data_IF_397304993704
#
_entry.id   IF_397304993704
#
_cell.length_a   1.000
_cell.length_b   1.000
_cell.length_c   1.000
_cell.angle_alpha   90.00
_cell.angle_beta   90.00
_cell.angle_gamma   90.00
#
_symmetry.space_group_name_H-M   'P 1'
#
loop_
_entity.id
_entity.type
_entity.pdbx_description
1 polymer ?
#
# COMPACT_ATOMS: atom_id res chain seq x y z
N UNK A 1 -15.79 22.54 7.53
CA UNK A 1 -13.74 22.58 7.50
C UNK A 1 -13.13 21.54 8.64
N UNK A 2 -14.27 20.34 9.21
CA UNK A 2 -13.93 19.16 9.93
C UNK A 2 -13.97 17.76 9.26
N UNK A 3 -13.58 17.79 7.68
CA UNK A 3 -13.45 17.23 6.65
C UNK A 3 -12.23 16.79 6.13
N UNK A 4 -11.23 17.99 5.67
CA UNK A 4 -10.08 17.62 5.37
C UNK A 4 -9.38 16.80 5.94
N UNK A 5 -9.46 16.82 7.59
CA UNK A 5 -8.76 15.53 8.42
C UNK A 5 -8.73 14.08 8.45
N UNK A 6 -9.78 13.49 6.94
CA UNK A 6 -10.43 12.36 7.12
C UNK A 6 -9.58 11.60 5.78
N UNK A 7 -9.48 12.74 5.30
CA UNK A 7 -8.29 12.07 4.33
C UNK A 7 -6.82 11.65 3.98
N UNK A 8 -6.30 12.48 5.27
CA UNK A 8 -4.88 12.22 5.14
C UNK A 8 -4.67 11.32 6.55
N UNK A 9 -5.74 10.74 6.76
CA UNK A 9 -6.21 9.16 7.59
C UNK A 9 -6.24 8.24 6.50
N UNK A 10 -6.11 8.84 5.55
CA UNK A 10 -7.00 7.40 4.37
C UNK A 10 -5.86 7.30 3.65
N UNK A 11 -4.17 8.03 3.93
CA UNK A 11 -3.42 7.40 3.85
C UNK A 11 -2.74 6.78 4.66
N UNK A 12 -3.15 6.81 5.73
CA UNK A 12 -2.18 5.98 7.01
C UNK A 12 -3.45 4.49 7.05
N UNK A 13 -3.65 3.88 6.36
CA UNK A 13 -4.48 2.81 5.85
C UNK A 13 -4.05 1.69 4.75
N UNK A 14 -2.82 1.69 4.48
CA UNK A 14 -2.32 0.58 3.41
C UNK A 14 -1.20 -0.18 4.64
N UNK A 15 -2.23 -1.02 5.16
CA UNK A 15 -2.35 -2.74 4.79
C UNK A 15 -1.03 -3.24 4.41
N UNK A 16 -0.36 -4.13 5.09
CA UNK A 16 0.54 -4.58 5.74
C UNK A 16 1.09 -5.95 5.87
N UNK A 17 1.78 -6.17 4.75
CA UNK A 17 2.19 -8.06 4.78
C UNK A 17 3.39 -8.28 3.91
N UNK A 18 4.06 -9.41 4.78
CA UNK A 18 4.83 -10.42 3.78
C UNK A 18 5.71 -11.29 4.86
N UNK A 19 6.39 -12.43 4.17
CA UNK A 19 7.15 -13.43 4.89
C UNK A 19 8.51 -13.81 3.67
N UNK A 20 9.54 -13.78 4.23
CA UNK A 20 10.05 -15.12 3.52
C UNK A 20 10.69 -15.01 2.19
N UNK A 21 11.02 -13.99 1.60
CA UNK A 21 12.11 -14.16 0.80
C UNK A 21 12.95 -15.07 1.24
N UNK A 22 13.24 -15.95 1.40
CA UNK A 22 14.10 -17.20 1.89
C UNK A 22 15.26 -16.97 1.16
N UNK A 23 16.52 -17.12 1.42
CA UNK A 23 17.45 -16.79 0.42
C UNK A 23 17.26 -17.54 -0.84
N UNK A 24 16.90 -17.34 -2.29
CA UNK A 24 17.22 -18.26 -2.88
C UNK A 24 19.11 -18.54 -2.66
N UNK A 25 19.27 -19.73 -2.20
CA UNK A 25 20.35 -20.51 -1.82
C UNK A 25 21.47 -20.40 -3.21
N UNK A 26 22.06 -19.25 -3.65
CA UNK A 26 22.82 -18.95 -4.65
C UNK A 26 23.71 -19.79 -4.55
N UNK A 27 23.61 -20.92 -5.05
CA UNK A 27 24.80 -22.12 -5.29
C UNK A 27 26.15 -21.62 -5.37
N UNK A 28 26.96 -20.38 -5.43
CA UNK A 28 27.93 -20.02 -5.48
C UNK A 28 28.53 -19.92 -3.80
N UNK A 29 27.80 -19.91 -2.87
CA UNK A 29 28.35 -20.39 -1.13
C UNK A 29 29.71 -18.46 -0.79
N UNK A 30 28.56 -17.26 -1.91
CA UNK A 30 28.95 -16.25 -1.08
C UNK A 30 27.28 -15.78 -0.15
N UNK A 31 27.46 -15.93 1.24
CA UNK A 31 26.77 -15.65 2.32
C UNK A 31 26.20 -14.12 1.95
N UNK A 32 25.65 -13.68 1.05
CA UNK A 32 24.58 -12.65 0.51
C UNK A 32 24.10 -12.05 2.29
N UNK A 33 24.82 -10.96 2.43
CA UNK A 33 24.62 -10.04 3.43
C UNK A 33 23.18 -9.79 3.13
N UNK A 34 22.39 -9.99 4.54
CA UNK A 34 20.59 -9.94 4.24
C UNK A 34 20.73 -8.69 4.73
N UNK A 35 20.17 -7.48 4.21
CA UNK A 35 20.03 -6.51 4.58
C UNK A 35 18.22 -5.82 4.63
N UNK A 36 17.93 -5.80 6.22
CA UNK A 36 16.80 -5.09 6.59
C UNK A 36 16.43 -3.79 6.25
N UNK A 37 15.45 -3.32 6.04
CA UNK A 37 15.15 -1.45 6.01
C UNK A 37 14.87 -1.55 7.86
N UNK A 38 15.10 -0.21 8.20
CA UNK A 38 15.07 -0.56 9.60
C UNK A 38 14.24 0.62 9.57
N UNK A 39 14.34 1.72 9.03
CA UNK A 39 13.30 2.71 8.95
C UNK A 39 13.37 3.73 8.00
N UNK A 40 12.18 4.24 7.84
CA UNK A 40 11.87 5.21 6.50
C UNK A 40 11.12 6.94 6.73
N UNK A 41 12.16 7.60 6.39
CA UNK A 41 11.06 8.99 6.65
C UNK A 41 10.42 9.63 5.41
N UNK A 42 9.38 9.72 5.43
CA UNK A 42 8.68 10.12 4.85
C UNK A 42 8.57 11.84 5.09
N UNK A 43 9.12 12.63 3.72
CA UNK A 43 8.68 13.95 3.46
C UNK A 43 7.82 14.84 2.60
N UNK A 44 7.11 15.33 2.88
CA UNK A 44 5.99 15.78 2.35
C UNK A 44 6.41 17.79 2.49
N UNK A 45 7.11 18.53 1.24
CA UNK A 45 7.04 19.21 1.66
C UNK A 45 5.88 20.05 2.01
N UNK A 46 5.77 21.43 2.57
CA UNK A 46 5.12 22.64 2.45
C UNK A 46 4.40 22.85 1.21
N UNK A 47 2.56 22.55 1.17
CA UNK A 47 1.91 23.09 0.01
C UNK A 47 1.54 24.89 0.29
N UNK A 48 0.93 24.95 -0.87
CA UNK A 48 0.76 26.26 -1.11
C UNK A 48 -0.54 26.89 0.40
N UNK A 49 -0.78 25.85 1.11
CA UNK A 49 -1.76 26.03 2.42
C UNK A 49 -0.84 26.68 3.26
N UNK A 50 0.64 26.55 3.39
CA UNK A 50 1.01 26.25 4.85
C UNK A 50 1.35 24.44 5.54
N UNK A 51 0.56 23.46 5.03
CA UNK A 51 0.83 22.36 5.11
C UNK A 51 2.02 21.50 4.98
N UNK A 52 2.46 20.90 6.16
CA UNK A 52 3.68 20.22 5.68
C UNK A 52 3.36 18.80 6.77
N UNK A 53 3.90 17.52 6.27
CA UNK A 53 3.64 16.58 6.62
C UNK A 53 5.11 15.73 6.54
N UNK A 54 5.40 15.15 8.21
CA UNK A 54 6.78 14.33 7.91
C UNK A 54 6.14 12.86 8.77
N UNK A 55 6.68 11.56 8.69
CA UNK A 55 6.36 10.28 9.17
C UNK A 55 8.13 9.72 9.00
N UNK A 56 8.25 9.09 10.44
CA UNK A 56 9.35 8.95 10.86
C UNK A 56 8.34 7.00 11.12
N UNK A 57 9.39 6.25 9.99
CA UNK A 57 8.66 4.71 10.66
C UNK A 57 9.78 4.00 11.13
N UNK A 58 9.82 3.40 11.52
CA UNK A 58 10.73 2.20 12.26
C UNK A 58 10.26 1.10 12.27
N UNK A 59 11.17 -0.20 12.11
CA UNK A 59 11.18 -1.28 11.97
C UNK A 59 11.41 -2.21 12.95
N UNK A 60 11.13 -2.77 13.50
CA UNK A 60 11.39 -3.77 14.66
C UNK A 60 11.41 -5.56 13.94
N UNK A 61 12.76 -6.29 14.00
CA UNK A 61 12.79 -7.28 13.44
C UNK A 61 13.49 -8.28 14.49
N UNK A 62 12.53 -9.95 14.67
CA UNK A 62 13.16 -10.77 16.04
C UNK A 62 14.40 -11.16 15.49
N UNK A 63 14.69 -12.15 16.45
CA UNK A 63 16.18 -13.19 15.84
C UNK A 63 16.15 -14.10 15.00
N UNK A 64 14.61 -14.14 14.20
CA UNK A 64 14.30 -14.89 12.91
C UNK A 64 13.92 -14.12 11.85
N UNK A 65 14.51 -13.17 11.55
CA UNK A 65 14.27 -11.32 10.60
C UNK A 65 13.03 -11.26 10.48
N UNK A 66 12.03 -11.75 11.27
CA UNK A 66 10.68 -11.48 11.26
C UNK A 66 10.51 -10.20 11.23
N UNK A 67 9.62 -9.59 10.63
CA UNK A 67 9.12 -7.84 11.14
C UNK A 67 7.85 -8.29 12.65
N UNK A 68 8.37 -7.66 13.59
CA UNK A 68 7.48 -7.85 15.01
C UNK A 68 6.70 -6.92 15.39
N UNK A 69 7.21 -5.33 14.80
CA UNK A 69 6.38 -4.07 14.81
C UNK A 69 7.07 -3.14 14.38
N UNK A 70 5.99 -2.63 14.40
CA UNK A 70 6.05 -0.90 13.17
C UNK A 70 5.64 0.01 14.12
N UNK A 71 6.51 0.91 13.84
CA UNK A 71 6.10 2.75 14.52
C UNK A 71 6.20 3.80 14.08
N UNK A 72 5.19 4.50 13.96
CA UNK A 72 4.89 5.46 13.10
C UNK A 72 5.14 6.55 13.81
N UNK A 73 5.92 7.84 13.31
CA UNK A 73 5.86 8.73 14.68
C UNK A 73 5.56 10.14 13.83
N UNK A 74 4.34 10.73 13.26
CA UNK A 74 3.84 11.29 12.37
C UNK A 74 3.77 12.67 12.90
N UNK A 75 4.64 13.97 12.08
CA UNK A 75 5.02 15.07 12.57
C UNK A 75 4.17 16.29 11.41
N UNK A 76 2.96 16.51 12.00
CA UNK A 76 1.57 17.61 11.21
C UNK A 76 2.21 19.17 11.49
N UNK A 77 2.57 19.55 10.89
CA UNK A 77 2.77 21.19 11.02
C UNK A 77 1.50 22.09 9.74
N UNK A 78 0.85 22.59 10.51
CA UNK A 78 -0.15 23.63 9.61
C UNK A 78 0.35 25.15 10.05
N UNK A 79 0.74 26.06 9.41
CA UNK A 79 0.94 27.21 9.62
C UNK A 79 -0.26 28.35 9.34
N UNK A 80 -0.63 29.37 9.85
CA UNK A 80 -1.56 30.28 9.53
C UNK A 80 -0.51 31.43 9.99
N UNK A 81 -0.34 32.25 8.50
CA UNK A 81 0.17 33.93 8.35
C UNK A 81 1.25 33.75 8.93
N UNK A 82 1.63 33.28 9.97
CA UNK A 82 3.24 33.18 10.69
C UNK A 82 2.88 32.42 11.98
N UNK A 83 2.19 31.92 12.39
CA UNK A 83 2.07 31.25 13.27
C UNK A 83 1.94 29.47 13.00
N UNK A 84 2.99 29.04 13.46
CA UNK A 84 3.13 27.35 12.82
C UNK A 84 2.79 26.51 13.93
N UNK A 85 1.76 25.51 13.82
CA UNK A 85 1.44 24.85 14.82
C UNK A 85 1.60 23.31 14.63
N UNK A 86 2.69 22.48 15.03
CA UNK A 86 2.94 21.37 15.04
C UNK A 86 2.12 20.37 16.05
N UNK A 87 1.97 19.34 15.57
CA UNK A 87 0.96 18.35 16.74
C UNK A 87 1.93 17.00 16.03
N UNK A 88 2.23 16.06 16.96
CA UNK A 88 2.40 14.80 16.62
C UNK A 88 1.97 13.84 17.27
N UNK A 89 1.60 12.55 16.26
CA UNK A 89 1.39 11.37 16.60
C UNK A 89 1.46 10.12 16.49
N UNK A 90 1.59 9.17 17.97
CA UNK A 90 2.19 8.12 17.38
C UNK A 90 1.03 7.04 17.20
N UNK A 91 1.49 5.90 16.82
CA UNK A 91 1.15 4.95 16.03
C UNK A 91 1.98 3.28 15.76
N UNK A 92 1.89 2.21 16.82
CA UNK A 92 2.64 1.26 16.36
C UNK A 92 1.79 0.15 16.00
N UNK A 93 1.98 -0.72 15.18
CA UNK A 93 1.77 -1.91 14.64
C UNK A 93 2.17 -3.06 15.57
N UNK A 94 1.87 -3.85 16.06
CA UNK A 94 2.44 -5.14 16.56
C UNK A 94 2.14 -6.16 15.46
N UNK A 95 3.02 -7.11 14.90
CA UNK A 95 2.86 -8.31 14.00
C UNK A 95 2.72 -9.79 15.28
N UNK A 96 2.74 -10.80 14.86
CA UNK A 96 2.22 -12.15 15.28
C UNK A 96 1.89 -13.22 14.44
N UNK A 97 2.42 -14.15 14.60
CA UNK A 97 2.88 -15.14 13.74
C UNK A 97 2.55 -16.45 14.05
N UNK A 98 1.27 -17.25 13.40
CA UNK A 98 0.78 -18.51 13.85
C UNK A 98 0.02 -19.30 12.47
N UNK A 99 1.57 -20.01 12.01
CA UNK A 99 1.40 -21.10 11.08
C UNK A 99 1.66 -19.65 9.73
N UNK A 100 0.66 -19.98 8.78
CA UNK A 100 0.36 -19.17 7.25
C UNK A 100 -0.45 -17.98 7.58
N UNK A 101 -0.51 -17.85 9.01
CA UNK A 101 -1.41 -16.83 8.75
C UNK A 101 -0.58 -15.73 10.29
N UNK A 102 -0.16 -14.19 9.73
CA UNK A 102 0.14 -13.54 10.49
C UNK A 102 -1.17 -12.38 10.81
N UNK A 103 -0.86 -11.81 11.79
CA UNK A 103 -2.15 -11.15 12.61
C UNK A 103 -1.20 -9.82 13.07
N UNK A 104 -1.80 -8.70 12.72
CA UNK A 104 -1.56 -6.87 13.02
C UNK A 104 -2.84 -6.77 13.85
N UNK A 105 -2.28 -6.22 14.88
CA UNK A 105 -2.98 -5.62 15.93
C UNK A 105 -2.07 -3.97 16.19
N UNK A 106 -3.26 -2.77 16.10
CA UNK A 106 -2.62 -1.31 16.24
C UNK A 106 -2.97 -1.08 17.76
N UNK A 107 -1.69 -0.43 18.68
CA UNK A 107 -1.99 -0.13 19.81
C UNK A 107 -2.94 1.06 20.20
N UNK A 108 -3.46 1.99 19.59
CA UNK A 108 -4.46 2.67 19.12
C UNK A 108 -5.40 2.46 19.00
N UNK A 109 -5.82 1.45 18.15
CA UNK A 109 -7.46 0.83 17.71
C UNK A 109 -7.54 -0.75 18.37
N UNK A 110 -7.85 -0.82 19.75
CA UNK A 110 -8.00 -2.49 19.65
C UNK A 110 -8.72 -3.58 19.16
N UNK A 111 -9.82 -2.20 18.52
CA UNK A 111 -11.00 -3.24 17.99
C UNK A 111 -10.51 -3.37 16.76
N UNK A 112 -9.63 -2.72 15.81
CA UNK A 112 -8.97 -3.06 14.49
C UNK A 112 -8.55 -4.40 14.49
N UNK A 113 -8.40 -5.02 13.44
CA UNK A 113 -7.25 -6.45 13.27
C UNK A 113 -7.15 -6.18 11.57
N UNK A 114 -6.06 -6.78 11.70
CA UNK A 114 -5.44 -7.20 10.20
C UNK A 114 -4.97 -8.65 10.23
N UNK A 115 -5.55 -9.48 9.35
CA UNK A 115 -4.98 -10.73 9.59
C UNK A 115 -4.70 -11.29 8.22
N UNK A 116 -3.76 -11.74 7.77
CA UNK A 116 -2.49 -11.98 6.80
C UNK A 116 -2.71 -13.92 6.34
N UNK A 117 -2.92 -13.76 5.41
CA UNK A 117 -2.93 -15.39 4.94
C UNK A 117 -1.60 -15.72 3.66
N UNK A 118 -1.14 -16.31 3.93
CA UNK A 118 0.38 -16.56 3.14
C UNK A 118 0.60 -18.28 3.15
N UNK A 119 0.52 -18.59 1.89
CA UNK A 119 0.41 -19.93 1.40
C UNK A 119 1.82 -20.55 0.54
N UNK A 120 2.78 -20.56 1.23
CA UNK A 120 4.20 -21.01 0.44
C UNK A 120 4.85 -19.22 0.10
N UNK A 121 4.92 -19.40 -1.14
CA UNK A 121 5.44 -17.92 -1.16
C UNK A 121 4.38 -17.27 -2.12
N UNK A 122 2.87 -17.38 -1.73
CA UNK A 122 2.00 -16.69 -2.29
C UNK A 122 1.16 -15.49 -1.42
N UNK A 123 1.18 -14.58 -1.22
CA UNK A 123 -0.07 -14.19 -0.65
C UNK A 123 -1.39 -14.05 -0.93
N UNK A 124 -2.27 -15.50 -0.36
CA UNK A 124 -3.43 -15.21 -0.79
C UNK A 124 -4.43 -14.56 -0.19
N UNK A 125 -4.73 -13.83 0.81
CA UNK A 125 -5.39 -13.39 2.01
C UNK A 125 -5.32 -11.70 2.56
N UNK A 126 -5.82 -10.85 2.49
CA UNK A 126 -6.04 -9.89 3.34
C UNK A 126 -7.59 -9.80 4.04
N UNK A 127 -7.50 -9.88 5.61
CA UNK A 127 -8.79 -9.24 5.88
C UNK A 127 -8.64 -8.12 6.97
N UNK A 128 -9.44 -6.87 6.88
CA UNK A 128 -9.81 -6.19 7.94
C UNK A 128 -10.84 -6.11 8.52
N UNK A 129 -10.70 -6.04 9.79
CA UNK A 129 -11.97 -6.18 9.69
C UNK A 129 -12.09 -5.18 11.56
N UNK A 130 -13.31 -4.57 11.53
CA UNK A 130 -13.30 -3.57 13.09
C UNK A 130 -14.93 -3.21 13.26
N UNK A 131 -15.28 -2.89 14.83
CA UNK A 131 -16.40 -2.94 15.46
C UNK A 131 -16.77 -1.64 14.98
N UNK A 132 -17.67 -0.90 13.95
CA UNK A 132 -17.95 0.44 13.83
C UNK A 132 -19.72 0.04 14.25
N UNK A 133 -20.41 0.77 15.18
CA UNK A 133 -21.01 1.30 15.63
C UNK A 133 -22.03 -0.01 16.27
N UNK A 134 -21.33 -0.79 16.85
CA UNK A 134 -21.53 -1.89 17.63
C UNK A 134 -21.60 -3.23 15.82
N UNK A 135 -21.40 -3.01 14.78
CA UNK A 135 -21.90 -3.62 14.29
C UNK A 135 -20.32 -4.55 13.33
N UNK A 136 -19.81 -5.60 12.91
CA UNK A 136 -18.46 -5.85 12.38
C UNK A 136 -18.88 -6.00 11.25
N UNK A 137 -17.73 -4.52 10.90
CA UNK A 137 -17.32 -4.25 9.26
C UNK A 137 -16.09 -5.38 8.71
N UNK A 138 -16.14 -6.03 7.54
CA UNK A 138 -15.22 -7.12 7.31
C UNK A 138 -14.71 -6.18 5.73
N UNK A 139 -13.47 -5.97 5.77
CA UNK A 139 -12.92 -5.73 4.12
C UNK A 139 -11.85 -7.49 4.17
N UNK A 140 -12.12 -7.99 2.39
CA UNK A 140 -11.06 -8.77 2.76
C UNK A 140 -10.66 -8.68 0.81
N UNK A 141 -9.66 -9.04 0.97
CA UNK A 141 -8.78 -8.67 -0.42
C UNK A 141 -8.49 -10.03 -0.83
N UNK A 142 -8.41 -10.60 -1.91
CA UNK A 142 -8.76 -12.19 -2.66
C UNK A 142 -7.30 -11.74 -3.58
N UNK A 143 -6.08 -12.33 -3.53
CA UNK A 143 -5.32 -12.69 -4.58
C UNK A 143 -5.55 -13.84 -5.42
N UNK A 144 -5.58 -14.10 -6.70
CA UNK A 144 -5.69 -14.75 -7.92
C UNK A 144 -4.32 -15.01 -8.50
N UNK A 145 -3.84 -15.92 -8.50
CA UNK A 145 -2.66 -16.23 -9.62
C UNK A 145 -2.73 -16.81 -10.88
N UNK A 146 -2.47 -16.76 -12.09
CA UNK A 146 -2.35 -17.51 -12.99
C UNK A 146 -1.01 -18.02 -13.00
N UNK A 147 -0.90 -19.36 -13.03
CA UNK A 147 1.07 -19.99 -12.34
C UNK A 147 1.37 -19.06 -11.30
N UNK A 148 2.49 -18.69 -11.70
CA UNK A 148 3.54 -18.13 -10.11
C UNK A 148 2.95 -16.20 -10.56
N UNK A 149 2.48 -15.98 -11.19
CA UNK A 149 2.39 -14.26 -11.56
C UNK A 149 0.85 -14.04 -10.60
N UNK A 150 0.50 -13.39 -10.13
CA UNK A 150 -0.23 -12.20 -9.51
C UNK A 150 -1.30 -12.13 -11.00
N UNK A 151 -2.44 -12.29 -10.81
CA UNK A 151 -3.69 -12.10 -12.27
C UNK A 151 -4.86 -11.43 -12.01
N UNK A 152 -5.39 -11.14 -10.43
CA UNK A 152 -6.36 -10.03 -9.57
C UNK A 152 -6.13 -10.61 -8.63
N UNK A 153 -6.55 -8.89 -8.21
CA UNK A 153 -7.16 -8.88 -7.02
C UNK A 153 -8.87 -8.85 -6.18
N UNK A 154 -9.01 -9.46 -5.84
CA UNK A 154 -10.91 -9.16 -5.62
C UNK A 154 -10.83 -8.66 -4.40
N UNK A 155 -11.47 -7.71 -4.22
CA UNK A 155 -12.27 -6.58 -3.18
C UNK A 155 -13.51 -6.91 -2.59
N UNK A 156 -13.83 -7.44 -1.25
CA UNK A 156 -15.29 -8.00 -0.91
C UNK A 156 -14.99 -7.01 0.24
N UNK A 157 -16.09 -7.48 0.82
CA UNK A 157 -16.73 -6.30 1.92
C UNK A 157 -18.47 -7.18 2.56
N UNK A 158 -18.46 -6.66 3.73
CA UNK A 158 -19.75 -6.85 4.50
C UNK A 158 -20.77 -5.26 4.54
N UNK A 159 -20.21 -4.53 4.17
CA UNK A 159 -21.01 -3.41 4.36
C UNK A 159 -21.17 -2.36 3.51
N UNK A 160 -21.41 -2.71 2.31
CA UNK A 160 -21.36 -1.84 0.79
C UNK A 160 -22.16 -2.28 0.02
N UNK A 161 -22.94 -3.59 0.30
CA UNK A 161 -23.89 -3.96 0.26
C UNK A 161 -25.28 -4.16 1.41
N UNK A 162 -26.06 -3.07 1.52
CA UNK A 162 -27.54 -2.66 2.63
C UNK A 162 -28.08 -3.58 3.87
N UNK A 163 -27.33 -4.48 3.62
CA UNK A 163 -28.31 -5.61 4.53
C UNK A 163 -27.20 -6.83 5.40
N UNK A 164 -25.98 -7.32 5.01
CA UNK A 164 -25.98 -8.54 5.21
C UNK A 164 -24.46 -8.71 5.71
N UNK A 165 -24.60 -9.44 7.05
CA UNK A 165 -23.38 -10.03 7.26
C UNK A 165 -22.13 -11.04 6.33
N UNK A 166 -22.67 -11.13 5.21
CA UNK A 166 -22.25 -11.78 3.95
C UNK A 166 -21.18 -10.83 3.15
N UNK A 167 -19.93 -11.71 2.77
CA UNK A 167 -19.10 -10.76 2.05
C UNK A 167 -19.90 -10.54 0.59
N UNK A 168 -19.36 -9.55 0.08
CA UNK A 168 -19.79 -9.16 -1.21
C UNK A 168 -18.84 -8.76 -1.92
N UNK A 169 -18.18 -9.09 -3.27
CA UNK A 169 -17.72 -8.31 -3.98
C UNK A 169 -18.00 -7.52 -4.55
N UNK A 170 -17.08 -6.10 -4.49
CA UNK A 170 -17.57 -5.10 -4.48
C UNK A 170 -16.85 -4.55 -5.90
N UNK A 171 -15.42 -4.94 -5.57
CA UNK A 171 -14.65 -4.06 -6.95
C UNK A 171 -13.29 -5.73 -6.96
N UNK A 172 -13.05 -5.68 -8.56
CA UNK A 172 -11.54 -6.22 -8.28
C UNK A 172 -10.44 -5.58 -9.70
N UNK A 173 -9.30 -5.63 -9.22
CA UNK A 173 -8.28 -5.27 -10.23
C UNK A 173 -7.76 -6.34 -10.82
N UNK A 174 -7.51 -6.02 -12.19
CA UNK A 174 -6.80 -7.03 -13.47
C UNK A 174 -5.43 -6.89 -13.62
N UNK A 175 -4.53 -7.74 -13.22
CA UNK A 175 -2.96 -7.61 -13.34
C UNK A 175 -2.18 -8.27 -14.39
N UNK A 176 -1.13 -7.01 -15.11
CA UNK A 176 -0.50 -7.86 -16.32
C UNK A 176 0.97 -7.45 -16.49
N UNK A 177 1.96 -8.27 -17.13
CA UNK A 177 2.93 -8.57 -16.85
C UNK A 177 3.67 -8.65 -18.06
N UNK A 178 4.50 -7.76 -18.06
CA UNK A 178 6.03 -7.67 -19.02
C UNK A 178 6.92 -8.04 -18.86
N UNK A 179 7.45 -9.57 -18.92
CA UNK A 179 8.43 -10.51 -17.82
C UNK A 179 8.40 -10.39 -16.70
N UNK A 180 8.97 -9.78 -15.39
CA UNK A 180 8.57 -9.96 -14.09
C UNK A 180 8.23 -8.74 -13.38
N UNK A 181 7.97 -7.87 -14.03
CA UNK A 181 7.22 -6.75 -13.62
C UNK A 181 5.76 -6.55 -13.89
N UNK A 182 5.25 -5.93 -13.48
CA UNK A 182 3.78 -5.33 -13.49
C UNK A 182 4.17 -4.38 -14.65
N UNK A 183 3.03 -4.43 -15.48
CA UNK A 183 3.17 -3.72 -16.77
C UNK A 183 1.71 -2.84 -16.77
N UNK A 184 0.82 -3.46 -16.11
CA UNK A 184 -0.92 -2.64 -15.86
C UNK A 184 -1.20 -3.46 -15.08
N UNK A 185 -2.13 -2.19 -14.23
CA UNK A 185 -3.25 -2.16 -13.44
C UNK A 185 -4.70 -2.14 -14.06
N UNK A 186 -5.61 -2.38 -13.96
CA UNK A 186 -6.72 -1.84 -14.23
C UNK A 186 -8.14 -2.74 -13.37
N UNK A 187 -8.63 -1.78 -12.90
CA UNK A 187 -9.16 -1.59 -12.22
C UNK A 187 -11.02 -1.49 -12.20
N UNK A 188 -11.64 -2.54 -11.65
CA UNK A 188 -12.95 -2.38 -12.31
C UNK A 188 -13.93 -2.53 -10.94
N UNK A 189 -15.25 -2.44 -11.16
CA UNK A 189 -16.51 -2.68 -10.46
C UNK A 189 -17.28 -2.97 -10.88
N UNK A 190 -18.01 -3.92 -9.99
CA UNK A 190 -19.39 -4.76 -10.38
C UNK A 190 -20.67 -3.82 -10.45
N UNK A 191 -21.53 -3.82 -11.17
CA UNK A 191 -22.31 -2.69 -11.26
C UNK A 191 -23.65 -2.75 -10.39
N UNK A 192 -24.18 -4.00 -9.78
CA UNK A 192 -24.65 -3.75 -9.31
C UNK A 192 -24.33 -2.95 -7.49
N UNK A 193 -23.41 -2.61 -7.92
CA UNK A 193 -23.17 -2.21 -6.41
C UNK A 193 -22.41 -0.16 -6.74
N UNK A 194 -22.11 -0.42 -8.22
CA UNK A 194 -21.63 0.76 -8.42
C UNK A 194 -22.27 1.99 -8.04
N UNK A 195 -23.94 2.03 -8.24
CA UNK A 195 -24.57 3.05 -7.59
C UNK A 195 -24.39 3.26 -6.07
N UNK A 196 -23.96 2.69 -5.17
CA UNK A 196 -23.97 2.99 -3.67
C UNK A 196 -22.25 3.87 -3.18
N UNK A 197 -21.08 3.75 -3.85
CA UNK A 197 -20.27 4.75 -3.64
C UNK A 197 -20.12 5.57 -4.45
N UNK A 198 -21.09 6.80 -4.05
CA UNK A 198 -20.46 8.02 -4.58
C UNK A 198 -19.33 8.86 -3.40
N UNK A 199 -18.33 8.45 -4.07
CA UNK A 199 -16.98 8.45 -3.66
C UNK A 199 -16.72 10.56 -2.91
N UNK A 200 -16.61 10.20 -1.81
CA UNK A 200 -17.13 11.61 -1.32
C UNK A 200 -15.62 12.75 -1.60
N UNK A 201 -15.14 12.24 -3.16
CA UNK A 201 -14.41 13.50 -3.46
C UNK A 201 -14.59 13.84 -5.09
N UNK A 202 -15.10 14.73 -5.60
CA UNK A 202 -15.83 15.26 -6.52
C UNK A 202 -16.70 14.41 -7.24
N UNK A 203 -18.32 14.75 -7.06
CA UNK A 203 -19.09 14.20 -8.11
C UNK A 203 -19.29 13.63 -9.21
N UNK A 204 -18.36 12.20 -9.35
CA UNK A 204 -18.56 11.18 -10.44
C UNK A 204 -20.02 10.80 -10.30
N UNK A 205 -21.07 11.49 -10.69
CA UNK A 205 -22.54 10.75 -10.81
C UNK A 205 -21.69 9.44 -12.16
N UNK A 206 -21.39 8.15 -12.32
CA UNK A 206 -21.56 7.11 -13.06
C UNK A 206 -23.23 7.36 -12.89
N UNK A 207 -23.77 8.26 -13.93
CA UNK A 207 -25.05 7.92 -14.76
C UNK A 207 -25.37 6.33 -15.19
N UNK A 208 -24.51 5.46 -14.50
CA UNK A 208 -25.26 4.14 -15.48
C UNK A 208 -26.26 3.63 -15.00
N UNK A 209 -27.28 3.65 -15.48
CA UNK A 209 -28.48 3.14 -15.51
C UNK A 209 -28.13 1.54 -16.38
N UNK A 210 -27.26 0.62 -16.10
CA UNK A 210 -26.65 -0.42 -16.41
C UNK A 210 -27.39 -1.29 -15.85
N UNK A 211 -28.35 -1.91 -16.81
CA UNK A 211 -29.42 -3.17 -16.39
C UNK A 211 -28.60 -4.36 -16.84
N UNK A 212 -27.31 -4.74 -16.41
CA UNK A 212 -26.82 -5.81 -16.90
C UNK A 212 -25.37 -6.33 -15.93
N UNK A 213 -25.35 -7.09 -16.41
CA UNK A 213 -24.12 -7.64 -14.65
C UNK A 213 -22.21 -7.30 -15.89
N UNK A 214 -22.26 -6.78 -16.20
CA UNK A 214 -21.38 -5.87 -16.99
C UNK A 214 -20.21 -5.12 -16.10
N UNK A 215 -19.03 -5.53 -15.47
CA UNK A 215 -18.25 -4.81 -15.20
C UNK A 215 -17.60 -2.85 -15.69
N UNK A 216 -17.58 -2.56 -15.08
CA UNK A 216 -16.77 -0.97 -15.47
C UNK A 216 -15.54 -0.74 -15.40
N UNK A 217 -14.43 -0.34 -16.38
CA UNK A 217 -13.27 -0.10 -16.48
C UNK A 217 -13.22 1.63 -15.51
N UNK A 218 -12.63 1.65 -14.01
CA UNK A 218 -12.97 2.81 -13.96
C UNK A 218 -11.53 3.54 -14.00
N UNK A 219 -10.80 2.66 -13.86
CA UNK A 219 -8.72 3.56 -13.80
C UNK A 219 -8.03 2.01 -14.76
N UNK A 220 -7.04 2.50 -14.85
CA UNK A 220 -5.40 2.06 -15.39
C UNK A 220 -4.40 2.73 -14.67
N UNK A 221 -3.05 1.84 -14.06
CA UNK A 221 -2.16 2.68 -13.63
C UNK A 221 -1.31 1.37 -14.89
N UNK A 222 -0.07 1.94 -14.98
CA UNK A 222 1.25 1.50 -16.32
C UNK A 222 2.12 2.31 -15.25
N UNK A 223 3.36 0.94 -15.61
CA UNK A 223 4.80 1.53 -14.48
C UNK A 223 5.94 1.32 -15.97
N UNK A 224 6.69 2.49 -16.00
CA UNK A 224 7.90 1.41 -16.12
C UNK A 224 9.20 1.62 -15.62
N UNK A 225 10.11 1.45 -15.81
CA UNK A 225 11.36 0.18 -14.84
C UNK A 225 12.58 0.47 -15.34
N UNK A 226 13.44 0.71 -13.99
CA UNK A 226 15.18 0.95 -14.11
C UNK A 226 15.27 -0.29 -14.64
N UNK A 227 17.05 -1.11 -14.01
CA UNK A 227 17.51 -2.47 -14.42
C UNK A 227 17.56 -2.97 -13.22
N UNK A 228 17.85 -2.37 -11.63
CA UNK A 228 18.33 -2.52 -10.97
C UNK A 228 16.81 -3.54 -10.17
N UNK A 229 17.48 -4.32 -9.55
CA UNK A 229 16.45 -5.32 -8.60
C UNK A 229 15.93 -3.71 -7.32
N UNK A 230 14.34 -4.54 -7.31
CA UNK A 230 13.67 -3.76 -6.49
C UNK A 230 14.15 -4.22 -4.61
N UNK A 231 14.99 -4.17 -4.05
CA UNK A 231 15.45 -4.65 -2.60
C UNK A 231 13.62 -4.93 -1.91
N UNK A 232 12.63 -4.69 -2.01
CA UNK A 232 11.45 -4.52 -1.46
C UNK A 232 10.40 -6.23 -2.18
N UNK A 233 10.98 -6.25 -3.22
CA UNK A 233 10.24 -7.49 -4.06
C UNK A 233 10.25 -8.49 -3.11
N UNK A 234 8.94 -9.02 -2.88
CA UNK A 234 8.94 -10.09 -1.63
C UNK A 234 8.79 -9.78 -0.55
N UNK A 235 9.36 -8.66 -0.10
CA UNK A 235 9.25 -8.19 1.02
C UNK A 235 8.01 -7.76 2.29
N UNK A 236 7.77 -7.94 3.23
CA UNK A 236 6.99 -7.92 4.08
C UNK A 236 6.62 -6.31 4.02
N UNK A 237 7.37 -5.24 4.18
CA UNK A 237 7.56 -3.90 3.94
C UNK A 237 6.87 -3.11 2.71
N UNK A 238 7.54 -4.29 1.68
CA UNK A 238 7.06 -3.53 0.12
C UNK A 238 5.12 -4.18 -0.11
N UNK A 239 4.56 -4.58 0.52
CA UNK A 239 3.22 -4.69 0.40
C UNK A 239 2.49 -3.87 1.54
N UNK A 240 3.39 -3.40 2.28
CA UNK A 240 2.56 -2.43 3.70
C UNK A 240 2.56 -1.01 3.27
N UNK A 241 3.43 -0.79 2.50
CA UNK A 241 3.53 0.63 1.90
C UNK A 241 3.36 1.17 -0.06
N UNK A 242 3.52 -0.33 -0.49
CA UNK A 242 3.37 -0.02 -1.61
C UNK A 242 2.43 -0.65 -2.47
N UNK A 243 1.30 -1.62 -1.59
CA UNK A 243 0.97 -2.68 -2.40
C UNK A 243 1.42 -3.22 -3.31
N UNK A 244 1.45 -3.20 -5.06
CA UNK A 244 1.56 -3.91 -6.13
C UNK A 244 2.64 -3.50 -6.12
N UNK A 245 4.18 -2.46 -5.51
CA UNK A 245 5.43 -2.49 -5.44
C UNK A 245 5.77 -4.30 -5.35
N UNK A 246 4.87 -4.59 -4.26
CA UNK A 246 6.08 -6.13 -3.69
C UNK A 246 5.87 -7.16 -4.61
N UNK A 247 5.69 -7.08 -5.87
CA UNK A 247 4.92 -8.20 -6.81
C UNK A 247 6.40 -7.46 -8.39
N UNK A 248 6.93 -6.08 -7.88
CA UNK A 248 7.76 -5.84 -9.46
C UNK A 248 8.94 -6.33 -8.38
N UNK A 249 9.77 -7.04 -9.92
CA UNK A 249 11.18 -7.02 -9.96
C UNK A 249 12.05 -5.91 -9.89
N UNK A 250 12.09 -5.27 -10.51
CA UNK A 250 12.53 -3.64 -10.83
C UNK A 250 12.46 -2.64 -10.11
N UNK A 251 12.66 -1.52 -9.93
CA UNK A 251 12.61 0.32 -9.35
C UNK A 251 11.71 0.59 -10.49
N UNK A 252 10.49 1.04 -10.20
CA UNK A 252 9.26 1.98 -10.75
C UNK A 252 10.19 3.27 -11.42
N UNK A 253 10.17 3.55 -12.37
CA UNK A 253 10.81 4.72 -12.95
C UNK A 253 9.74 5.87 -13.00
N UNK A 254 8.89 5.63 -13.48
CA UNK A 254 7.80 6.20 -13.78
C UNK A 254 6.09 4.98 -13.34
N UNK A 255 5.21 5.72 -13.08
CA UNK A 255 3.75 5.45 -13.01
C UNK A 255 3.07 6.61 -13.94
N UNK A 256 2.29 5.64 -14.43
CA UNK A 256 0.78 6.59 -15.03
C UNK A 256 -0.18 6.25 -14.25
N UNK A 257 -1.25 7.22 -14.30
CA UNK A 257 -2.68 6.71 -14.18
C UNK A 257 -3.48 7.17 -14.78
N UNK A 258 -4.78 6.38 -15.11
CA UNK A 258 -5.79 7.51 -16.04
C UNK A 258 -6.93 6.57 -15.73
N UNK A 259 -7.64 7.87 -14.97
CA UNK A 259 -8.87 7.65 -14.68
C UNK A 259 -9.96 8.53 -16.15
N UNK A 260 -10.88 8.38 -16.37
CA UNK A 260 -11.42 8.50 -17.21
C UNK A 260 -11.43 9.36 -18.26
N UNK A 261 -10.79 10.76 -18.16
CA UNK A 261 -10.41 11.54 -18.88
C UNK A 261 -9.08 12.68 -18.22
N UNK A 262 -8.60 11.82 -16.86
CA UNK A 262 -7.34 12.86 -16.60
C UNK A 262 -6.30 11.35 -16.24
N UNK A 263 -4.50 12.07 -16.41
CA UNK A 263 -4.08 11.29 -16.45
C UNK A 263 -3.07 11.89 -15.64
N UNK A 264 -2.41 11.41 -14.47
CA UNK A 264 -1.76 11.75 -13.85
C UNK A 264 -0.52 10.91 -13.94
N UNK A 265 0.87 11.69 -14.01
CA UNK A 265 1.89 10.88 -13.70
C UNK A 265 3.04 10.89 -12.85
N UNK A 266 3.60 10.33 -12.09
CA UNK A 266 4.92 10.34 -11.25
C UNK A 266 5.68 9.41 -11.78
N UNK A 267 7.06 10.58 -11.54
CA UNK A 267 8.36 9.94 -11.89
C UNK A 267 8.99 9.69 -10.47
N UNK A 268 9.86 9.08 -10.19
CA UNK A 268 10.57 8.19 -9.47
C UNK A 268 11.95 8.08 -9.75
N UNK A 269 13.31 8.93 -8.50
CA UNK A 269 14.49 8.91 -9.10
C UNK A 269 15.09 8.33 -7.63
N UNK A 270 15.97 7.50 -7.44
CA UNK A 270 16.67 6.92 -6.63
C UNK A 270 18.27 6.96 -6.55
N UNK A 271 18.48 7.67 -5.24
CA UNK A 271 20.16 7.64 -4.54
C UNK A 271 20.10 6.43 -4.09
N UNK A 272 21.30 5.85 -3.87
CA UNK A 272 21.93 4.18 -3.73
C UNK A 272 22.90 4.53 -2.77
N UNK A 273 23.24 3.60 -1.77
CA UNK A 273 24.60 3.29 -1.32
C UNK A 273 25.30 2.56 -1.57
N UNK A 274 26.80 2.11 -1.40
CA UNK A 274 27.92 1.71 -1.47
C UNK A 274 27.21 0.31 -2.06
N UNK A 275 26.30 -0.60 -1.74
CA UNK A 275 25.82 -1.53 -1.42
C UNK A 275 24.77 -1.87 -2.65
N UNK A 276 24.57 -0.82 -3.71
CA UNK A 276 23.28 -0.40 -4.71
C UNK A 276 21.83 -0.79 -4.10
N UNK A 277 21.59 -0.23 -2.71
CA UNK A 277 20.37 -0.09 -1.94
C UNK A 277 19.56 0.83 -2.29
N UNK A 278 18.81 2.03 -2.71
CA UNK A 278 18.28 2.35 -2.54
C UNK A 278 17.81 3.66 -0.89
N UNK A 279 19.09 4.42 -0.66
CA UNK A 279 18.42 5.13 0.27
C UNK A 279 17.70 6.35 0.34
N UNK A 280 17.80 7.28 -0.73
CA UNK A 280 16.74 8.62 -0.84
C UNK A 280 15.97 8.25 -2.10
N UNK A 281 14.67 8.14 -2.01
CA UNK A 281 13.36 7.99 -3.13
C UNK A 281 13.00 8.97 -3.24
N UNK A 282 13.07 9.52 -4.70
CA UNK A 282 12.23 11.03 -4.65
C UNK A 282 11.06 10.62 -5.80
N UNK A 283 9.55 11.41 -5.42
CA UNK A 283 8.78 10.98 -6.17
C UNK A 283 8.41 12.50 -6.74
N UNK A 284 8.25 12.68 -7.96
CA UNK A 284 7.34 13.82 -8.61
C UNK A 284 6.36 13.81 -9.25
N UNK A 285 5.59 14.12 -8.96
CA UNK A 285 4.20 14.64 -9.90
C UNK A 285 4.10 15.30 -11.11
N UNK A 286 3.26 15.56 -12.09
CA UNK A 286 3.19 16.61 -13.17
C UNK A 286 3.20 17.79 -12.91
N UNK A 287 2.48 18.16 -11.75
CA UNK A 287 2.48 19.66 -10.94
C UNK A 287 3.58 19.95 -10.58
N UNK A 288 4.93 18.85 -10.37
CA UNK A 288 5.96 19.56 -9.43
C UNK A 288 5.92 19.20 -8.30
N UNK A 289 4.84 19.22 -6.98
CA UNK A 289 4.92 18.17 -6.71
C UNK A 289 5.61 17.38 -6.21
N UNK A 290 6.83 17.34 -4.82
CA UNK A 290 8.09 16.54 -4.66
C UNK A 290 7.86 15.68 -3.59
N UNK A 291 7.82 14.15 -3.10
CA UNK A 291 7.75 13.48 -1.79
C UNK A 291 9.12 13.23 -1.68
N UNK A 292 9.44 13.10 -0.41
CA UNK A 292 10.71 12.41 -0.60
C UNK A 292 10.74 11.23 0.65
N UNK A 293 11.48 10.08 0.36
CA UNK A 293 11.81 9.18 1.34
C UNK A 293 13.15 8.62 1.91
N UNK A 294 13.74 9.12 2.71
CA UNK A 294 14.52 8.40 3.43
C UNK A 294 14.40 7.10 3.95
N UNK A 295 15.53 6.12 3.30
CA UNK A 295 15.24 4.85 4.04
C UNK A 295 16.69 4.12 4.41
N UNK A 296 16.70 3.57 5.46
CA UNK A 296 17.78 3.19 6.20
C UNK A 296 17.90 1.74 6.23
N UNK A 297 19.32 1.61 6.41
CA UNK A 297 19.26 -0.54 5.86
C UNK A 297 19.68 -0.95 7.44
N UNK A 298 19.42 -2.15 8.19
CA UNK A 298 20.88 -2.98 8.60
C UNK A 298 21.09 -3.95 7.92
N UNK A 299 22.37 -4.00 7.68
CA UNK A 299 22.88 -5.34 6.90
C UNK A 299 23.87 -6.03 7.56
N UNK A 300 23.41 -7.34 7.66
CA UNK A 300 24.46 -8.15 8.46
C UNK A 300 25.68 -9.09 7.64
#
# INVERSE_FOLDING_TARGET
>A
MNQLKLNAKLFAAILVFGALASCEESDNGDDSNSCHITSMVFSYPEDDYGYSYASDVTFEYNDANQLISILSVDNETECYDSNCETSTDENEIFLSYAGDVITLTNSSYEDEKIEILISGDKLEKITSSEIYNGEKEIDEYRYIYSGDKLSKVENWDNYSNSSTSELTLYSYDEVTFSGNNISMVESFYESENANARKLGKKEHVINANARTNESISVGKVSYSYDTNTNPMKGELLALLIGGYEYFNENNILSEKEIYDHATYTYNYSYEYNDDGLPIIITVTDDEGGKNVTDVTYNCD
#
